data_IF_877619748640
#
_entry.id   IF_877619748640
#
_cell.length_a   1.000
_cell.length_b   1.000
_cell.length_c   1.000
_cell.angle_alpha   90.00
_cell.angle_beta   90.00
_cell.angle_gamma   90.00
#
_symmetry.space_group_name_H-M   'P 1'
#
loop_
_entity.id
_entity.type
_entity.pdbx_description
1 polymer ?
#
# COMPACT_ATOMS: atom_id res chain seq x y z
N UNK A 1 10.62 5.93 -20.55
CA UNK A 1 10.75 6.09 -19.58
C UNK A 1 12.19 6.54 -18.86
N UNK A 2 12.69 7.33 -18.50
CA UNK A 2 14.10 7.35 -18.58
C UNK A 2 14.70 6.41 -16.90
N UNK A 3 15.90 6.10 -16.76
CA UNK A 3 16.64 5.43 -15.96
C UNK A 3 16.07 5.69 -14.46
N UNK A 4 16.37 7.25 -14.35
CA UNK A 4 15.74 7.56 -12.63
C UNK A 4 14.26 7.32 -12.63
N UNK A 5 13.35 7.78 -13.26
CA UNK A 5 11.82 7.49 -13.42
C UNK A 5 11.46 5.92 -12.93
N UNK A 6 12.36 4.89 -13.88
CA UNK A 6 12.18 3.51 -13.50
C UNK A 6 12.43 3.41 -12.18
N UNK A 7 13.99 3.65 -11.78
CA UNK A 7 14.20 3.73 -10.27
C UNK A 7 13.22 3.87 -9.22
N UNK A 8 12.52 5.26 -9.27
CA UNK A 8 11.22 5.71 -8.46
C UNK A 8 10.60 4.35 -8.92
N UNK A 9 9.62 4.26 -9.42
CA UNK A 9 8.82 3.80 -10.20
C UNK A 9 8.53 2.39 -9.05
N UNK A 10 10.23 1.62 -9.37
CA UNK A 10 10.39 0.42 -8.82
C UNK A 10 10.62 0.60 -7.64
N UNK A 11 10.76 1.56 -6.71
CA UNK A 11 10.57 1.83 -5.45
C UNK A 11 9.40 2.19 -5.00
N UNK A 12 8.56 2.43 -5.84
CA UNK A 12 7.09 2.21 -5.12
C UNK A 12 6.32 1.46 -5.24
N UNK A 13 6.56 0.55 -6.23
CA UNK A 13 6.31 -1.01 -6.82
C UNK A 13 6.54 -1.82 -5.31
N UNK A 14 7.87 -1.73 -4.99
CA UNK A 14 8.11 -3.01 -3.69
C UNK A 14 7.79 -2.21 -2.71
N UNK A 15 7.58 -0.86 -2.74
CA UNK A 15 6.88 -0.53 -1.07
C UNK A 15 5.65 -0.89 -1.14
N UNK A 16 4.61 -0.57 -2.16
CA UNK A 16 3.19 -0.74 -2.18
C UNK A 16 3.27 -2.79 -1.97
N UNK A 17 3.79 -2.93 -2.63
CA UNK A 17 3.80 -4.95 -2.34
C UNK A 17 3.58 -5.13 -0.80
N UNK A 18 4.88 -4.76 -0.27
CA UNK A 18 5.36 -4.68 1.46
C UNK A 18 4.35 -4.40 2.26
N UNK A 19 3.40 -3.18 1.73
CA UNK A 19 2.16 -2.69 2.37
C UNK A 19 1.08 -3.04 2.45
N UNK A 20 0.70 -4.06 1.35
CA UNK A 20 -0.20 -4.59 0.94
C UNK A 20 -0.10 -6.09 1.62
N UNK A 21 1.20 -6.79 1.73
CA UNK A 21 1.40 -8.02 2.75
C UNK A 21 1.10 -7.51 4.16
N UNK A 22 1.40 -5.90 4.67
CA UNK A 22 1.40 -6.24 5.95
C UNK A 22 -0.04 -5.63 6.04
N UNK A 23 -0.65 -5.15 5.63
CA UNK A 23 -2.00 -5.06 5.57
C UNK A 23 -2.74 -6.25 5.48
N UNK A 24 -2.40 -7.17 4.22
CA UNK A 24 -3.30 -8.55 4.64
C UNK A 24 -3.18 -9.58 5.97
N UNK A 25 -1.95 -9.55 6.48
CA UNK A 25 -1.52 -10.10 7.76
C UNK A 25 -2.09 -9.62 9.10
N UNK A 26 -2.44 -7.87 8.83
CA UNK A 26 -3.35 -7.32 9.78
C UNK A 26 -4.79 -7.50 9.65
N UNK A 27 -5.27 -7.75 8.60
CA UNK A 27 -6.66 -8.01 8.43
C UNK A 27 -6.92 -9.58 9.01
N UNK A 28 -6.00 -10.41 8.71
CA UNK A 28 -6.78 -11.52 9.18
C UNK A 28 -6.32 -11.93 10.56
N UNK A 29 -5.38 -11.19 11.27
CA UNK A 29 -5.44 -10.88 12.57
C UNK A 29 -7.02 -10.00 13.55
N UNK A 30 -7.40 -8.84 12.69
CA UNK A 30 -8.37 -7.93 13.01
C UNK A 30 -9.92 -9.11 12.91
N UNK A 31 -9.75 -9.81 11.59
CA UNK A 31 -10.69 -10.79 11.80
C UNK A 31 -10.62 -12.34 12.78
N UNK A 32 -9.56 -12.57 13.41
CA UNK A 32 -9.77 -13.45 14.19
C UNK A 32 -9.76 -13.24 15.53
N UNK A 33 -10.23 -15.03 15.58
CA UNK A 33 -10.62 -14.73 17.71
C UNK A 33 -9.72 -14.08 18.62
N UNK A 34 -8.18 -13.69 18.11
CA UNK A 34 -7.25 -13.15 18.97
C UNK A 34 -7.57 -12.25 18.98
N UNK A 35 -7.90 -10.85 18.26
CA UNK A 35 -8.25 -10.06 18.67
C UNK A 35 -9.66 -9.53 19.80
N UNK A 36 -10.36 -10.57 20.68
CA UNK A 36 -11.34 -10.49 21.48
C UNK A 36 -10.24 -10.42 22.64
N UNK A 37 -9.10 -10.83 22.60
CA UNK A 37 -7.72 -11.03 23.81
C UNK A 37 -7.30 -9.82 24.05
N UNK A 38 -7.26 -8.68 22.60
CA UNK A 38 -6.47 -7.29 23.06
C UNK A 38 -7.64 -6.64 23.49
N UNK A 39 -6.87 -5.41 24.74
CA UNK A 39 -7.69 -4.37 25.09
C UNK A 39 -8.40 -4.05 24.02
N UNK A 40 -9.11 -3.28 24.42
CA UNK A 40 -10.05 -2.44 23.59
C UNK A 40 -9.23 -1.23 22.60
N UNK A 41 -8.82 -0.68 23.55
CA UNK A 41 -7.97 0.50 23.00
C UNK A 41 -6.69 0.01 21.93
N UNK A 42 -6.08 -0.90 22.40
CA UNK A 42 -5.05 -1.28 21.38
C UNK A 42 -5.78 -1.84 20.45
N UNK A 43 -7.20 -2.81 20.55
CA UNK A 43 -7.43 -3.36 18.94
C UNK A 43 -8.26 -2.32 18.52
N UNK A 44 -8.40 -0.99 19.34
CA UNK A 44 -9.27 0.19 18.17
C UNK A 44 -7.57 0.54 17.28
N UNK A 45 -6.29 1.12 17.87
CA UNK A 45 -5.20 1.09 17.26
C UNK A 45 -5.21 0.12 16.48
N UNK A 46 -5.04 -0.91 16.29
CA UNK A 46 -4.69 -1.97 15.11
C UNK A 46 -5.80 -1.55 14.26
N UNK A 47 -6.81 -0.95 14.43
CA UNK A 47 -8.19 -0.50 13.34
C UNK A 47 -7.83 0.42 12.42
N UNK A 48 -7.01 1.57 13.11
CA UNK A 48 -6.76 2.90 12.44
C UNK A 48 -5.78 2.68 11.66
N UNK A 49 -4.54 1.88 12.14
CA UNK A 49 -3.70 1.86 11.62
C UNK A 49 -3.96 0.49 10.32
N UNK A 50 -4.55 -0.20 10.74
CA UNK A 50 -5.41 -0.66 9.47
C UNK A 50 -6.12 0.16 8.30
N UNK A 51 -7.22 0.89 8.77
CA UNK A 51 -7.54 1.98 7.57
C UNK A 51 -6.52 3.02 6.96
N UNK A 52 -5.35 3.74 7.81
CA UNK A 52 -4.51 4.55 7.68
C UNK A 52 -3.71 3.56 6.49
N UNK A 53 -2.74 2.92 6.79
CA UNK A 53 -2.40 1.65 5.77
C UNK A 53 -2.60 1.47 4.56
N UNK A 54 -4.50 1.03 4.54
CA UNK A 54 -5.38 0.59 3.01
C UNK A 54 -5.20 2.15 2.74
N UNK A 55 -5.51 3.56 3.15
CA UNK A 55 -5.00 4.52 2.34
C UNK A 55 -3.93 4.77 2.02
N UNK A 56 -2.92 4.63 3.06
CA UNK A 56 -1.45 4.63 2.31
C UNK A 56 -1.58 4.03 0.92
N UNK A 57 -1.54 2.30 0.65
CA UNK A 57 -1.35 1.50 -0.27
C UNK A 57 -2.60 2.24 -1.60
N UNK A 58 -3.37 2.79 -1.44
CA UNK A 58 -4.40 3.06 -2.49
C UNK A 58 -3.54 4.36 -3.25
N UNK A 59 -3.03 5.58 -2.76
CA UNK A 59 -1.95 6.88 -3.10
C UNK A 59 -1.33 6.01 -3.70
N UNK A 60 -0.20 4.59 -3.60
CA UNK A 60 0.71 4.23 -4.01
C UNK A 60 0.52 3.57 -5.48
N UNK A 61 -0.55 2.73 -5.39
CA UNK A 61 -1.00 2.58 -6.36
C UNK A 61 -1.34 3.56 -7.42
N UNK A 62 -2.44 4.22 -7.18
CA UNK A 62 -2.31 5.97 -8.32
C UNK A 62 -1.09 6.48 -8.34
N UNK A 63 -0.23 6.61 -7.62
CA UNK A 63 1.18 6.83 -8.24
C UNK A 63 1.39 6.15 -9.37
N UNK A 64 1.73 4.83 -9.38
CA UNK A 64 1.96 3.46 -10.24
C UNK A 64 1.15 3.80 -11.37
N UNK A 65 0.03 4.18 -11.19
CA UNK A 65 -1.03 4.29 -12.11
C UNK A 65 -0.46 5.40 -13.72
N UNK A 66 0.01 6.90 -12.73
CA UNK A 66 0.49 7.55 -13.59
C UNK A 66 1.52 7.69 -13.53
N UNK A 67 2.25 6.89 -13.31
CA UNK A 67 4.31 6.56 -14.00
C UNK A 67 3.65 5.77 -15.14
N UNK A 68 2.90 4.44 -15.32
CA UNK A 68 2.94 3.74 -16.43
C UNK A 68 2.02 4.56 -17.66
N UNK A 69 1.20 5.70 -16.96
CA UNK A 69 0.64 6.62 -18.57
C UNK A 69 1.27 7.21 -18.90
N UNK A 70 2.36 8.18 -17.97
CA UNK A 70 3.19 8.78 -18.42
C UNK A 70 4.28 8.26 -19.53
N UNK A 71 4.50 6.61 -19.13
CA UNK A 71 5.85 5.90 -20.37
C UNK A 71 4.63 6.09 -21.74
N UNK A 72 3.79 5.69 -21.32
CA UNK A 72 2.69 5.22 -22.85
C UNK A 72 2.59 7.12 -23.65
N UNK A 73 2.43 7.63 -23.34
CA UNK A 73 2.44 9.06 -23.74
C UNK A 73 3.87 9.33 -24.53
N UNK A 74 5.09 9.41 -24.04
CA UNK A 74 5.77 9.33 -24.69
C UNK A 74 6.99 8.62 -26.09
N UNK A 75 6.00 7.54 -26.07
CA UNK A 75 6.39 6.64 -26.89
C UNK A 75 5.52 7.32 -28.38
N UNK A 76 5.10 8.69 -28.29
CA UNK A 76 4.72 8.84 -29.80
C UNK A 76 4.80 10.64 -30.71
N UNK A 77 6.09 10.78 -29.50
CA UNK A 77 7.11 12.06 -30.03
C UNK A 77 8.20 11.67 -30.77
#
# INVERSE_FOLDING_TARGET
>A
MNKEKQQVFERVRVENDELREKIGKLRDFLKSEKIKQIDKTQAYLLRMQYDTMTAYANILEKRLALYEEESKTTDFN
#
